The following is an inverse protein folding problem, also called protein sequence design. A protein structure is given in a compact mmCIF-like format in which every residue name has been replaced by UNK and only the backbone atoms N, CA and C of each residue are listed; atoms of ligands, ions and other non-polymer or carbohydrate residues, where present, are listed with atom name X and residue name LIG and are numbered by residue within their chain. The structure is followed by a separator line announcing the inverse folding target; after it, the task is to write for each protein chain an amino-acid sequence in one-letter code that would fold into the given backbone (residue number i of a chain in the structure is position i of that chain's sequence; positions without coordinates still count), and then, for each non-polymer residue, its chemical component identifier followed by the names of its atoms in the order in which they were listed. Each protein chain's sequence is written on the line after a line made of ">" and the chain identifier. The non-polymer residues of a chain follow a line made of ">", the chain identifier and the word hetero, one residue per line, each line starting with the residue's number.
data_IF_606747371915
#
_entry.id   IF_606747371915
#
_cell.length_a   1.000
_cell.length_b   1.000
_cell.length_c   1.000
_cell.angle_alpha   90.00
_cell.angle_beta   90.00
_cell.angle_gamma   90.00
#
_symmetry.space_group_name_H-M   'P 1'
#
loop_
_entity.id
_entity.type
_entity.pdbx_description
1 polymer ?
#
# COMPACT_ATOMS: atom_id res chain seq x y z
N UNK A 1 15.47 -60.67 -42.75
CA UNK A 1 14.60 -59.41 -42.46
C UNK A 1 15.35 -58.50 -41.37
N UNK A 2 16.32 -57.25 -41.79
CA UNK A 2 16.88 -56.38 -40.58
C UNK A 2 15.84 -55.24 -40.08
N UNK A 3 15.76 -55.63 -39.08
CA UNK A 3 14.65 -54.73 -38.46
C UNK A 3 15.42 -53.43 -37.93
N UNK A 4 15.67 -52.55 -38.40
CA UNK A 4 16.70 -51.56 -38.02
C UNK A 4 15.88 -50.39 -37.23
N UNK A 5 16.36 -50.52 -36.16
CA UNK A 5 15.64 -49.79 -34.77
C UNK A 5 15.96 -48.17 -34.52
N UNK A 6 15.16 -47.02 -35.07
CA UNK A 6 15.46 -45.92 -34.66
C UNK A 6 15.55 -45.64 -33.05
N UNK A 7 16.67 -45.24 -32.52
CA UNK A 7 16.68 -44.50 -31.22
C UNK A 7 16.48 -43.09 -31.02
N UNK A 8 15.14 -42.85 -31.38
CA UNK A 8 14.18 -41.42 -30.89
C UNK A 8 15.39 -41.17 -29.12
N UNK A 9 16.02 -40.60 -29.22
CA UNK A 9 16.71 -39.63 -28.31
C UNK A 9 16.01 -38.33 -27.75
N UNK A 10 15.03 -38.41 -26.84
CA UNK A 10 13.84 -37.62 -26.38
C UNK A 10 14.68 -36.71 -25.58
N UNK A 11 15.58 -36.24 -25.65
CA UNK A 11 16.30 -34.90 -24.44
C UNK A 11 14.87 -34.33 -24.19
N UNK A 12 14.49 -34.81 -22.82
CA UNK A 12 13.13 -34.10 -22.41
C UNK A 12 14.52 -33.05 -21.00
N UNK A 13 14.32 -31.52 -22.03
CA UNK A 13 14.42 -30.57 -21.26
C UNK A 13 13.62 -30.19 -20.52
N UNK A 14 13.52 -30.60 -19.25
CA UNK A 14 12.76 -30.14 -18.20
C UNK A 14 12.45 -28.22 -18.23
N UNK A 15 11.66 -27.35 -18.87
CA UNK A 15 11.86 -26.14 -18.78
C UNK A 15 10.84 -26.16 -17.55
N UNK A 16 11.99 -25.32 -16.26
CA UNK A 16 11.53 -25.41 -14.91
C UNK A 16 10.45 -24.01 -15.26
N UNK A 17 9.35 -23.86 -14.83
CA UNK A 17 8.39 -23.08 -15.38
C UNK A 17 8.78 -22.43 -13.69
N UNK A 18 8.77 -20.93 -13.59
CA UNK A 18 9.01 -20.44 -12.18
C UNK A 18 8.73 -18.96 -12.13
N UNK A 19 8.88 -18.75 -11.15
CA UNK A 19 7.81 -17.35 -9.71
C UNK A 19 8.21 -16.19 -10.06
N UNK A 20 7.49 -15.05 -8.93
CA UNK A 20 6.75 -13.72 -8.88
C UNK A 20 8.40 -13.36 -7.91
N UNK A 21 8.72 -12.13 -8.20
CA UNK A 21 10.21 -12.35 -8.15
C UNK A 21 11.43 -13.44 -8.91
N UNK A 22 11.88 -12.94 -10.42
CA UNK A 22 12.29 -14.55 -10.71
C UNK A 22 13.82 -14.93 -10.34
N UNK A 23 13.67 -15.72 -9.85
CA UNK A 23 15.05 -16.49 -8.46
C UNK A 23 15.43 -17.60 -9.35
N UNK A 24 16.30 -18.01 -8.98
CA UNK A 24 17.14 -19.10 -9.72
C UNK A 24 16.76 -20.44 -8.53
N UNK A 25 16.21 -20.00 -7.48
CA UNK A 25 16.00 -21.17 -6.01
C UNK A 25 14.36 -20.62 -5.70
N UNK A 26 13.44 -21.03 -6.23
CA UNK A 26 12.02 -21.15 -6.04
C UNK A 26 11.94 -21.36 -4.35
N UNK A 27 12.22 -22.48 -4.24
CA UNK A 27 11.86 -23.19 -3.07
C UNK A 27 11.98 -22.30 -1.77
N UNK A 28 13.10 -21.57 -1.74
CA UNK A 28 13.51 -20.77 -0.95
C UNK A 28 12.74 -19.46 -1.40
N UNK A 29 12.30 -18.92 -1.93
CA UNK A 29 11.68 -17.83 -2.60
C UNK A 29 10.20 -17.98 -1.77
N UNK A 30 9.48 -19.11 -2.18
CA UNK A 30 8.38 -18.78 -1.54
C UNK A 30 8.25 -19.22 -0.18
N UNK A 31 9.29 -19.72 0.56
CA UNK A 31 8.79 -19.35 2.19
C UNK A 31 9.39 -17.85 2.55
N UNK A 32 8.34 -17.95 4.17
CA UNK A 32 9.09 -17.07 4.60
C UNK A 32 10.57 -16.62 4.44
N UNK A 33 10.85 -15.21 4.20
CA UNK A 33 12.69 -14.85 4.43
C UNK A 33 12.90 -15.42 5.59
N UNK A 34 12.63 -15.14 6.75
CA UNK A 34 12.96 -15.75 8.25
C UNK A 34 13.53 -17.43 8.23
N UNK A 35 13.09 -17.77 7.03
CA UNK A 35 13.60 -19.40 7.03
C UNK A 35 15.28 -19.31 6.75
N UNK A 36 16.03 -18.16 6.66
CA UNK A 36 17.37 -18.06 6.08
C UNK A 36 17.69 -17.18 7.17
N UNK A 37 18.95 -17.39 7.86
CA UNK A 37 19.37 -16.60 9.41
C UNK A 37 19.77 -15.55 9.10
N UNK A 38 20.45 -14.63 7.69
CA UNK A 38 20.44 -13.28 7.55
C UNK A 38 19.07 -12.03 7.59
N UNK A 39 18.30 -12.83 7.26
CA UNK A 39 16.64 -12.37 7.16
C UNK A 39 15.79 -12.92 7.86
N UNK A 40 16.20 -13.32 9.24
CA UNK A 40 15.21 -14.36 10.22
C UNK A 40 14.24 -12.86 10.96
N UNK A 41 14.36 -12.01 11.03
CA UNK A 41 14.21 -10.77 11.69
C UNK A 41 12.92 -10.11 10.44
N UNK A 42 12.72 -10.27 9.01
CA UNK A 42 12.61 -10.09 7.95
C UNK A 42 11.03 -10.37 8.26
N UNK A 43 9.82 -9.31 8.27
CA UNK A 43 8.40 -9.74 8.13
C UNK A 43 7.65 -9.01 6.81
N UNK A 44 7.68 -10.18 5.90
CA UNK A 44 7.44 -10.17 4.23
C UNK A 44 5.66 -9.78 4.70
N UNK A 45 4.98 -10.20 5.68
CA UNK A 45 3.49 -9.79 5.88
C UNK A 45 3.33 -8.13 6.02
N UNK A 46 3.99 -7.41 5.72
CA UNK A 46 3.39 -5.94 5.47
C UNK A 46 3.17 -5.86 4.20
N UNK A 47 3.60 -6.45 3.09
CA UNK A 47 3.61 -6.67 1.66
C UNK A 47 2.74 -7.36 1.35
N UNK A 48 1.61 -6.65 0.65
CA UNK A 48 0.27 -6.83 0.66
C UNK A 48 0.05 -7.12 -1.67
N UNK A 49 -0.89 -8.01 -1.66
CA UNK A 49 -1.12 -8.70 -3.01
C UNK A 49 -2.16 -7.04 -3.21
N UNK A 50 -2.03 -6.04 -3.48
CA UNK A 50 -2.64 -4.74 -3.99
C UNK A 50 -3.02 -4.87 -5.05
N UNK A 51 -4.42 -4.55 -5.81
CA UNK A 51 -4.71 -5.17 -7.52
C UNK A 51 -4.34 -6.10 -8.19
N UNK A 52 -3.72 -7.36 -7.33
CA UNK A 52 -2.98 -8.16 -8.05
C UNK A 52 -1.92 -7.87 -8.30
N UNK A 53 -1.03 -6.59 -7.75
CA UNK A 53 0.24 -6.34 -8.03
C UNK A 53 0.88 -6.21 -6.19
N UNK A 54 1.41 -5.63 -6.43
CA UNK A 54 2.14 -5.35 -4.94
C UNK A 54 2.26 -3.87 -4.10
N UNK A 55 2.14 -3.49 -3.26
CA UNK A 55 2.31 -2.44 -2.41
C UNK A 55 3.12 -2.97 -0.71
N UNK A 56 3.31 -1.90 0.20
CA UNK A 56 4.13 -2.03 1.34
C UNK A 56 3.80 -1.41 2.45
N UNK A 57 2.80 -1.80 3.08
CA UNK A 57 2.77 -1.17 4.69
C UNK A 57 3.60 -0.21 5.65
N UNK A 58 3.49 1.28 5.39
CA UNK A 58 4.52 2.40 5.85
C UNK A 58 4.27 3.21 6.70
N UNK A 59 2.50 2.85 7.36
CA UNK A 59 1.79 3.20 8.48
C UNK A 59 0.64 2.38 8.91
N UNK A 60 0.31 2.83 9.87
CA UNK A 60 -0.74 2.10 10.34
C UNK A 60 -2.12 1.88 9.65
N UNK A 61 -2.51 2.59 8.51
CA UNK A 61 -3.50 3.23 7.73
C UNK A 61 -2.99 3.27 6.58
N UNK A 62 -1.68 3.29 6.14
CA UNK A 62 -1.10 3.74 4.94
C UNK A 62 -0.51 2.79 4.25
N UNK A 63 -0.80 2.28 2.89
CA UNK A 63 0.33 1.64 1.82
C UNK A 63 1.04 2.22 0.97
N UNK A 64 1.99 2.15 0.51
CA UNK A 64 3.00 2.62 -0.10
C UNK A 64 2.94 1.78 -1.55
N UNK A 65 2.69 2.14 -2.85
CA UNK A 65 2.34 1.61 -4.04
C UNK A 65 3.02 2.35 -5.47
N UNK A 66 3.35 1.51 -6.49
CA UNK A 66 3.20 2.36 -7.64
C UNK A 66 1.59 2.94 -8.02
N UNK A 67 2.14 4.30 -8.83
CA UNK A 67 1.11 5.16 -9.11
C UNK A 67 -0.11 4.91 -10.17
N UNK A 68 0.89 3.97 -10.92
CA UNK A 68 -0.17 3.22 -12.07
C UNK A 68 -0.93 1.88 -11.34
N UNK A 69 -0.01 1.27 -10.14
CA UNK A 69 -0.87 0.12 -9.92
C UNK A 69 -1.89 0.69 -8.95
N UNK A 70 -1.81 1.56 -8.56
CA UNK A 70 -2.86 2.44 -7.79
C UNK A 70 -3.82 2.98 -8.98
N UNK A 71 -3.73 3.25 -9.59
CA UNK A 71 -4.67 3.36 -10.96
C UNK A 71 -5.47 2.52 -11.51
N UNK A 72 -5.22 1.20 -11.61
CA UNK A 72 -5.66 -0.01 -12.07
C UNK A 72 -7.06 -0.24 -11.07
N UNK A 73 -8.05 -0.36 -12.19
CA UNK A 73 -9.75 -0.66 -11.63
C UNK A 73 -9.24 -1.75 -10.55
N UNK A 74 -10.51 -2.20 -9.81
CA UNK A 74 -10.92 -2.74 -8.89
C UNK A 74 -11.50 -2.30 -7.54
N UNK A 75 -11.59 -2.65 -7.03
CA UNK A 75 -11.82 -2.09 -5.02
C UNK A 75 -10.59 -1.89 -4.37
N UNK A 76 -9.33 -2.79 -4.49
CA UNK A 76 -8.17 -2.15 -3.99
C UNK A 76 -8.51 -2.72 -2.43
N UNK A 77 -9.33 -3.45 -1.76
CA UNK A 77 -9.55 -3.88 -0.62
C UNK A 77 -8.42 -5.07 -0.68
N UNK A 78 -8.08 -5.48 0.91
CA UNK A 78 -7.31 -6.43 1.19
C UNK A 78 -8.53 -7.47 2.45
N UNK A 79 -8.02 -8.86 1.88
CA UNK A 79 -8.14 -9.41 3.04
C UNK A 79 -6.84 -9.94 4.03
N UNK A 80 -6.84 -9.56 4.96
CA UNK A 80 -5.61 -9.92 6.03
C UNK A 80 -6.39 -10.71 7.42
N UNK A 81 -6.13 -12.05 7.46
CA UNK A 81 -6.37 -13.16 8.75
C UNK A 81 -8.04 -13.24 8.71
N UNK A 82 -8.61 -12.88 7.27
CA UNK A 82 -10.11 -12.93 7.56
C UNK A 82 -10.92 -12.03 7.55
N UNK A 83 -10.29 -10.72 7.78
CA UNK A 83 -11.02 -9.62 7.94
C UNK A 83 -10.76 -9.06 5.99
N UNK A 84 -11.98 -8.19 6.04
CA UNK A 84 -11.99 -7.12 4.85
C UNK A 84 -11.07 -5.66 5.34
N UNK A 85 -10.66 -5.26 4.42
CA UNK A 85 -9.76 -3.93 4.53
C UNK A 85 -9.99 -3.12 3.35
N UNK A 86 -11.00 -1.99 3.68
CA UNK A 86 -11.55 -1.34 2.76
C UNK A 86 -10.66 -0.08 2.30
N UNK A 87 -10.63 0.53 1.02
CA UNK A 87 -9.54 1.34 0.66
C UNK A 87 -10.31 2.25 0.37
N UNK A 88 -10.26 3.29 1.18
CA UNK A 88 -10.41 4.79 1.27
C UNK A 88 -10.55 5.79 0.93
N UNK A 89 -9.06 6.29 0.51
CA UNK A 89 -8.02 7.16 -0.10
C UNK A 89 -7.27 6.44 -0.70
N UNK A 90 -6.85 7.44 -2.07
CA UNK A 90 -5.54 6.98 -2.94
C UNK A 90 -4.87 8.68 -2.77
N UNK A 91 -4.03 8.98 -3.08
CA UNK A 91 -2.91 10.14 -2.98
C UNK A 91 -1.98 9.41 -4.03
N UNK A 92 -2.04 10.40 -5.00
CA UNK A 92 -0.90 10.09 -6.29
C UNK A 92 0.09 10.89 -6.33
N UNK A 93 1.27 11.04 -5.98
CA UNK A 93 2.62 12.31 -5.96
C UNK A 93 2.55 12.72 -7.31
N UNK A 94 2.49 14.03 -7.13
CA UNK A 94 2.24 15.14 -8.61
C UNK A 94 2.81 14.40 -9.50
N UNK A 95 3.93 14.08 -9.73
CA UNK A 95 5.05 13.89 -10.72
C UNK A 95 5.38 12.57 -10.49
N UNK A 96 5.47 11.84 -10.08
CA UNK A 96 6.50 10.54 -9.85
C UNK A 96 5.60 9.28 -9.53
N UNK A 97 5.28 8.10 -10.16
CA UNK A 97 5.17 6.96 -10.32
C UNK A 97 4.96 6.47 -8.63
N UNK A 98 4.27 7.01 -7.91
CA UNK A 98 3.98 6.73 -6.78
C UNK A 98 2.91 6.92 -5.70
N UNK A 99 2.07 5.69 -5.18
CA UNK A 99 1.07 6.19 -4.44
C UNK A 99 0.90 5.98 -3.06
N UNK A 100 -0.01 6.87 -2.73
CA UNK A 100 -0.12 6.12 -0.81
C UNK A 100 -1.52 6.37 -1.15
N UNK A 101 -1.78 5.02 -0.47
CA UNK A 101 -3.80 4.53 -0.16
C UNK A 101 -3.68 4.49 1.11
N UNK A 102 -4.73 4.75 1.06
CA UNK A 102 -5.46 4.63 3.00
C UNK A 102 -6.53 3.36 2.90
N UNK A 103 -6.44 3.03 4.09
CA UNK A 103 -7.34 1.84 4.42
C UNK A 103 -8.35 2.83 5.73
N UNK A 104 -9.43 1.80 5.69
CA UNK A 104 -10.19 1.72 6.72
C UNK A 104 -10.03 1.52 8.26
N UNK A 105 -8.69 0.43 8.18
CA UNK A 105 -8.75 0.09 9.70
C UNK A 105 -7.25 -0.14 9.65
N UNK A 106 -6.49 -0.15 11.26
CA UNK A 106 -5.22 -0.20 11.62
C UNK A 106 -4.33 -1.68 10.95
N UNK A 107 -3.54 -1.20 10.09
CA UNK A 107 -2.83 -2.85 9.43
C UNK A 107 -1.73 -3.08 10.58
N UNK A 108 -1.99 -4.66 10.51
CA UNK A 108 -1.08 -5.86 11.58
C UNK A 108 0.35 -4.72 11.59
N UNK A 109 0.61 -3.84 11.10
CA UNK A 109 2.12 -4.07 10.98
C UNK A 109 2.87 -2.62 9.59
N UNK A 110 3.90 -2.36 10.03
CA UNK A 110 4.38 -1.20 8.93
C UNK A 110 5.95 -1.30 8.54
N UNK A 111 6.34 -1.02 7.62
CA UNK A 111 8.32 -0.84 7.64
C UNK A 111 8.31 0.54 7.33
N UNK A 112 9.16 1.35 8.65
CA UNK A 112 9.67 2.75 8.19
C UNK A 112 10.38 2.79 6.97
N UNK A 113 10.43 4.44 6.64
CA UNK A 113 11.35 4.69 5.78
C UNK A 113 12.98 4.62 5.41
N UNK A 114 13.72 4.22 5.04
CA UNK A 114 14.84 4.53 4.41
C UNK A 114 15.31 5.95 3.97
N UNK A 115 15.90 6.74 4.74
CA UNK A 115 16.48 8.33 4.58
C UNK A 115 17.84 7.90 3.96
N UNK A 116 18.14 7.41 4.03
CA UNK A 116 19.94 7.05 3.32
C UNK A 116 19.71 6.91 2.21
N UNK A 117 21.29 7.43 1.61
CA UNK A 117 21.17 7.19 -0.19
C UNK A 117 21.94 5.63 -0.27
N UNK A 118 20.82 4.85 -1.35
CA UNK A 118 21.31 3.25 -1.75
C UNK A 118 22.63 3.30 -2.74
N UNK A 119 23.33 2.22 -1.41
CA UNK A 119 24.60 2.40 -2.56
C UNK A 119 25.16 0.44 -2.86
N UNK A 120 25.51 0.48 -4.07
CA UNK A 120 25.97 -0.52 -4.17
C UNK A 120 27.04 -1.15 -3.35
N UNK A 121 28.24 -0.25 -2.95
CA UNK A 121 29.20 -0.60 -2.33
C UNK A 121 28.92 0.24 -0.69
N UNK A 122 29.95 -0.79 -0.08
CA UNK A 122 29.83 -0.01 1.56
C UNK A 122 29.19 -1.08 2.69
N UNK A 123 28.25 -0.10 3.51
CA UNK A 123 27.47 -0.97 4.43
C UNK A 123 26.04 -0.78 3.92
N UNK A 124 25.85 -2.12 3.75
CA UNK A 124 24.54 -2.80 3.33
C UNK A 124 24.30 -3.02 1.69
N UNK A 125 25.00 -3.68 0.99
CA UNK A 125 25.45 -3.44 -0.56
C UNK A 125 24.01 -4.45 -1.22
N UNK A 126 23.40 -5.09 -0.31
CA UNK A 126 22.49 -6.44 -1.03
C UNK A 126 21.48 -5.35 -0.17
N UNK A 127 20.35 -5.80 -0.86
CA UNK A 127 18.55 -5.02 -1.34
C UNK A 127 18.28 -6.19 -0.99
N UNK A 128 16.96 -6.37 -0.31
CA UNK A 128 15.99 -7.52 -0.27
C UNK A 128 14.77 -6.85 -0.88
N UNK A 129 13.98 -8.16 -1.58
CA UNK A 129 12.95 -7.27 -2.59
C UNK A 129 12.25 -8.47 -2.48
N UNK A 130 10.80 -7.86 -2.44
CA UNK A 130 9.57 -8.57 -1.80
C UNK A 130 8.14 -8.11 -3.09
N UNK A 131 7.34 -9.27 -3.73
CA UNK A 131 6.48 -9.04 -4.54
C UNK A 131 5.06 -10.28 -4.37
N UNK A 132 4.65 -9.70 -5.38
CA UNK A 132 3.55 -10.92 -5.53
C UNK A 132 3.24 -11.06 -7.95
N UNK A 133 4.06 -10.72 -7.72
CA UNK A 133 4.00 -10.50 -9.23
C UNK A 133 4.28 -11.81 -10.04
N UNK A 134 4.32 -12.44 -11.55
CA UNK A 134 4.20 -13.52 -12.25
C UNK A 134 5.49 -14.23 -12.07
N UNK A 135 5.71 -15.52 -11.86
CA UNK A 135 7.10 -16.27 -12.99
C UNK A 135 7.84 -15.63 -13.43
N UNK A 136 8.81 -15.93 -13.43
CA UNK A 136 9.94 -15.64 -14.59
C UNK A 136 11.22 -16.60 -14.82
N UNK A 137 11.30 -16.82 -15.93
CA UNK A 137 12.92 -17.87 -15.72
C UNK A 137 14.04 -16.69 -15.79
N UNK A 138 15.41 -17.42 -15.12
CA UNK A 138 16.37 -16.68 -15.07
C UNK A 138 17.61 -17.38 -15.80
N UNK A 139 18.44 -16.36 -16.37
CA UNK A 139 19.85 -16.29 -17.36
C UNK A 139 20.89 -15.97 -16.37
N UNK A 140 22.18 -16.00 -17.40
CA UNK A 140 23.75 -15.88 -16.39
C UNK A 140 23.85 -13.95 -15.87
N UNK A 141 23.22 -13.28 -16.90
CA UNK A 141 22.49 -12.08 -16.58
C UNK A 141 21.46 -10.93 -16.88
N UNK A 142 20.21 -12.06 -17.03
CA UNK A 142 19.50 -11.39 -17.22
C UNK A 142 18.20 -12.57 -16.88
N UNK A 143 16.84 -11.65 -17.32
CA UNK A 143 15.74 -12.54 -16.78
C UNK A 143 14.11 -12.50 -17.85
N UNK A 144 13.44 -13.56 -17.68
CA UNK A 144 12.30 -13.13 -18.60
C UNK A 144 11.05 -12.82 -17.78
N UNK A 145 9.67 -12.37 -18.20
CA UNK A 145 8.40 -12.50 -17.98
C UNK A 145 8.08 -14.18 -18.05
N UNK A 146 7.40 -14.87 -17.05
CA UNK A 146 6.61 -16.27 -16.93
C UNK A 146 5.68 -16.40 -17.44
N UNK A 147 4.40 -17.17 -16.81
CA UNK A 147 3.25 -17.03 -17.61
C UNK A 147 2.21 -17.15 -16.54
N UNK A 148 2.66 -17.60 -15.19
CA UNK A 148 1.74 -17.59 -13.80
C UNK A 148 2.41 -16.74 -12.54
N UNK A 149 1.59 -17.81 -11.42
CA UNK A 149 2.20 -17.56 -10.18
C UNK A 149 2.28 -16.46 -9.44
N UNK A 150 1.20 -15.55 -10.33
CA UNK A 150 0.49 -14.01 -9.37
C UNK A 150 -0.23 -14.61 -8.41
N UNK A 151 -0.01 -13.56 -7.33
CA UNK A 151 -1.04 -13.50 -6.61
C UNK A 151 -0.12 -14.36 -5.72
N UNK A 152 1.01 -14.87 -5.48
CA UNK A 152 1.83 -15.66 -4.75
C UNK A 152 3.13 -14.86 -4.05
N UNK A 153 3.53 -14.82 -2.79
CA UNK A 153 4.54 -13.54 -2.27
C UNK A 153 5.68 -14.36 -2.32
N UNK A 154 6.93 -13.80 -2.67
CA UNK A 154 7.98 -14.19 -3.35
C UNK A 154 9.21 -13.17 -2.86
N UNK A 155 10.46 -13.94 -2.48
CA UNK A 155 11.74 -12.48 -2.10
C UNK A 155 12.87 -13.13 -3.34
N UNK A 156 13.43 -12.47 -2.78
CA UNK A 156 15.03 -12.63 -3.24
C UNK A 156 16.01 -11.09 -3.02
N UNK A 157 17.10 -11.52 -3.82
CA UNK A 157 18.17 -10.49 -3.32
C UNK A 157 18.36 -9.99 -4.48
N UNK A 158 19.32 -8.20 -4.77
CA UNK A 158 19.97 -7.47 -5.55
C UNK A 158 20.77 -6.66 -5.29
N UNK A 159 21.36 -5.96 -6.25
CA UNK A 159 21.98 -5.05 -5.83
C UNK A 159 21.92 -3.67 -6.72
N UNK A 160 21.66 -2.49 -6.20
CA UNK A 160 21.92 -1.35 -6.55
C UNK A 160 22.78 -1.18 -8.09
N UNK A 161 22.75 0.07 -8.66
CA UNK A 161 23.93 0.05 -9.75
C UNK A 161 23.24 1.64 -10.18
N UNK A 162 24.16 2.25 -10.25
CA UNK A 162 24.50 3.83 -10.61
C UNK A 162 23.40 4.78 -10.13
N UNK A 163 22.95 5.53 -9.16
CA UNK A 163 22.24 6.32 -8.75
C UNK A 163 22.01 7.37 -9.74
N UNK A 164 20.79 7.53 -9.78
CA UNK A 164 19.99 8.87 -10.24
C UNK A 164 20.15 9.59 -11.96
N UNK A 165 19.30 9.34 -12.45
CA UNK A 165 18.79 10.51 -13.90
C UNK A 165 17.37 10.75 -13.70
N UNK A 166 16.82 9.95 -12.44
CA UNK A 166 15.14 10.16 -13.20
C UNK A 166 14.74 9.38 -14.52
N UNK A 167 13.75 8.84 -14.37
CA UNK A 167 12.56 8.28 -15.41
C UNK A 167 11.30 8.94 -16.14
N UNK A 168 11.42 9.41 -16.97
CA UNK A 168 9.99 9.88 -17.82
C UNK A 168 9.32 8.66 -18.91
N UNK A 169 8.71 7.96 -17.89
CA UNK A 169 7.94 6.83 -18.33
C UNK A 169 6.05 7.26 -18.37
N UNK A 170 5.85 6.49 -19.34
CA UNK A 170 4.05 6.48 -19.78
C UNK A 170 3.68 4.87 -18.40
N UNK A 171 3.28 5.07 -17.81
CA UNK A 171 2.83 4.48 -16.94
C UNK A 171 1.80 3.15 -16.83
N UNK A 172 0.85 3.67 -18.27
CA UNK A 172 -0.11 2.83 -18.38
C UNK A 172 -1.02 3.62 -17.66
N UNK A 173 -2.18 2.81 -17.64
CA UNK A 173 -3.89 3.45 -17.11
C UNK A 173 -4.47 4.74 -17.64
N UNK A 174 -4.84 5.49 -16.91
CA UNK A 174 -5.06 6.84 -17.28
C UNK A 174 -4.54 7.96 -16.73
N UNK A 175 -2.94 7.48 -15.88
CA UNK A 175 -1.93 8.10 -15.44
C UNK A 175 -0.96 8.43 -16.64
N UNK A 176 -0.69 10.13 -16.77
CA UNK A 176 -0.10 10.91 -17.39
C UNK A 176 1.22 10.14 -17.31
N UNK A 177 2.04 10.47 -18.10
CA UNK A 177 3.41 10.37 -17.93
C UNK A 177 4.36 10.67 -17.09
N UNK A 178 4.80 10.04 -16.06
CA UNK A 178 5.17 10.25 -14.95
C UNK A 178 6.93 10.65 -14.91
N UNK A 179 7.53 11.24 -14.27
CA UNK A 179 9.07 11.63 -13.56
C UNK A 179 9.50 11.31 -12.53
N UNK A 180 10.28 10.08 -12.65
CA UNK A 180 10.23 9.16 -11.13
C UNK A 180 11.91 9.01 -10.81
N UNK A 181 12.16 9.99 -9.93
CA UNK A 181 13.65 9.77 -9.02
C UNK A 181 13.53 8.50 -8.73
N UNK A 182 14.98 7.65 -9.44
CA UNK A 182 15.01 6.20 -9.13
C UNK A 182 16.35 5.74 -9.27
N UNK A 183 16.64 4.68 -8.49
CA UNK A 183 17.53 3.61 -8.89
C UNK A 183 17.25 2.63 -9.68
N UNK A 184 18.41 2.13 -10.20
CA UNK A 184 18.38 0.49 -10.94
C UNK A 184 18.89 -0.73 -10.30
N UNK A 185 18.61 -2.11 -10.69
CA UNK A 185 19.21 -2.82 -10.34
C UNK A 185 19.73 -4.00 -11.44
N UNK A 186 20.95 -4.24 -11.84
CA UNK A 186 21.11 -4.98 -12.62
C UNK A 186 20.99 -6.98 -12.11
N UNK A 187 20.34 -7.40 -12.86
CA UNK A 187 20.51 -9.01 -12.90
C UNK A 187 21.92 -9.83 -13.42
N UNK A 188 22.09 -10.22 -12.24
CA UNK A 188 24.01 -11.07 -12.63
C UNK A 188 23.37 -12.42 -11.32
N UNK A 189 23.51 -13.38 -12.24
CA UNK A 189 23.02 -14.83 -10.94
C UNK A 189 23.75 -14.85 -10.51
N UNK A 190 25.24 -14.60 -10.30
CA UNK A 190 26.34 -14.42 -9.18
C UNK A 190 26.80 -13.37 -8.42
N UNK A 191 26.23 -12.16 -8.49
CA UNK A 191 25.94 -10.91 -7.53
C UNK A 191 25.44 -11.48 -6.52
N UNK A 192 24.50 -11.90 -5.91
CA UNK A 192 23.79 -12.42 -4.63
C UNK A 192 23.74 -13.33 -4.78
N UNK A 193 23.38 -14.00 -3.11
CA UNK A 193 23.48 -15.75 -2.76
C UNK A 193 21.47 -16.30 -3.83
N UNK A 194 20.72 -15.25 -3.58
CA UNK A 194 19.45 -15.08 -3.74
C UNK A 194 18.40 -14.02 -4.78
N UNK A 195 19.86 -14.08 -6.02
CA UNK A 195 19.40 -12.98 -6.58
C UNK A 195 18.38 -13.35 -7.58
N UNK A 196 17.72 -12.56 -7.74
CA UNK A 196 16.02 -11.80 -8.10
C UNK A 196 16.24 -10.78 -9.08
N UNK A 197 15.04 -10.74 -9.96
CA UNK A 197 14.81 -9.58 -10.84
C UNK A 197 13.34 -9.83 -10.62
N UNK A 198 12.49 -8.20 -10.59
CA UNK A 198 11.32 -8.03 -10.04
C UNK A 198 10.72 -8.39 -12.02
N UNK A 199 9.74 -8.70 -12.22
CA UNK A 199 8.56 -9.06 -13.53
C UNK A 199 7.62 -8.58 -13.47
N UNK A 200 6.30 -9.20 -14.06
CA UNK A 200 5.74 -8.10 -14.44
C UNK A 200 4.60 -8.68 -13.12
N UNK A 201 3.59 -7.55 -12.24
CA UNK A 201 2.83 -7.86 -11.82
C UNK A 201 3.78 -7.24 -10.30
N UNK A 202 5.07 -7.42 -10.20
CA UNK A 202 5.75 -7.02 -8.99
C UNK A 202 5.85 -5.03 -8.88
N UNK A 203 5.27 -4.78 -9.85
CA UNK A 203 5.36 -3.43 -9.60
C UNK A 203 4.56 -3.22 -7.81
N UNK A 204 5.03 -1.73 -7.25
CA UNK A 204 4.30 -1.52 -6.04
C UNK A 204 5.42 -2.06 -5.01
N UNK A 205 5.95 -3.50 -4.93
CA UNK A 205 6.83 -3.83 -4.34
C UNK A 205 7.98 -3.97 -3.80
N UNK A 206 8.31 -4.07 -2.14
CA UNK A 206 9.16 -3.42 -1.60
C UNK A 206 10.66 -3.67 -1.90
N UNK A 207 11.34 -2.62 -1.75
CA UNK A 207 12.66 -2.95 -2.08
C UNK A 207 13.70 -2.41 -0.40
N UNK A 208 14.10 -3.34 0.19
CA UNK A 208 14.89 -3.11 1.72
C UNK A 208 15.86 -3.29 1.94
N UNK A 209 16.68 -2.39 3.27
CA UNK A 209 17.80 -2.29 3.19
C UNK A 209 17.75 -2.21 4.92
N UNK A 210 18.47 -3.09 5.82
CA UNK A 210 18.70 -3.45 6.76
C UNK A 210 19.70 -2.43 7.25
N UNK A 211 19.23 -1.39 8.32
CA UNK A 211 20.16 -0.21 9.23
C UNK A 211 20.11 -0.45 10.75
N UNK A 212 20.85 0.05 11.30
CA UNK A 212 21.12 -0.11 12.51
C UNK A 212 20.22 -1.50 13.33
N UNK A 213 19.81 -2.49 12.52
CA UNK A 213 18.92 -4.05 13.00
C UNK A 213 17.57 -3.93 12.34
N UNK A 214 17.53 -2.82 12.03
CA UNK A 214 16.06 -2.77 11.28
C UNK A 214 15.97 -2.79 9.79
N UNK A 215 14.89 -3.23 9.58
CA UNK A 215 14.78 -3.04 8.34
C UNK A 215 13.59 -2.12 7.57
N UNK A 216 14.10 -1.36 6.80
CA UNK A 216 13.79 0.22 6.30
C UNK A 216 13.36 -0.12 4.64
N UNK A 217 11.99 0.41 4.41
CA UNK A 217 11.75 0.62 3.37
C UNK A 217 12.43 1.72 1.98
N UNK A 218 13.25 1.47 1.60
CA UNK A 218 14.33 2.28 0.41
C UNK A 218 13.98 2.30 -0.94
N UNK A 219 13.29 1.06 -1.60
CA UNK A 219 12.83 1.31 -3.07
C UNK A 219 11.17 0.52 -3.04
N UNK A 220 10.94 1.12 -3.86
CA UNK A 220 9.55 0.59 -4.79
C UNK A 220 9.81 -0.13 -5.88
N UNK A 221 8.95 -1.15 -6.22
CA UNK A 221 9.68 -1.80 -8.14
C UNK A 221 8.82 -1.04 -8.89
N UNK A 222 9.26 -0.18 -9.93
CA UNK A 222 8.11 0.37 -10.96
C UNK A 222 8.12 -0.14 -12.46
N UNK A 223 9.54 -0.54 -12.25
CA UNK A 223 9.57 -0.76 -14.17
C UNK A 223 10.49 -1.95 -14.55
N UNK A 224 10.80 -2.13 -15.50
CA UNK A 224 11.80 -3.70 -16.25
C UNK A 224 12.31 -2.76 -16.65
N UNK A 225 13.92 -2.93 -16.85
CA UNK A 225 14.98 -2.05 -17.79
C UNK A 225 14.34 -2.53 -19.34
N UNK A 226 14.51 -1.79 -19.95
CA UNK A 226 14.46 -2.43 -21.20
C UNK A 226 15.38 -3.34 -21.76
N UNK A 227 15.42 -4.53 -22.98
CA UNK A 227 16.07 -5.51 -23.33
C UNK A 227 17.30 -4.63 -23.63
N UNK A 228 18.64 -5.39 -23.75
CA UNK A 228 19.76 -4.59 -24.31
C UNK A 228 19.90 -5.36 -25.67
N UNK A 229 19.46 -6.28 -25.90
CA UNK A 229 19.31 -6.69 -27.18
C UNK A 229 17.62 -6.72 -27.72
N UNK A 230 17.66 -5.69 -29.22
CA UNK A 230 15.96 -5.84 -29.78
C UNK A 230 15.74 -7.49 -29.86
N UNK A 231 16.64 -8.06 -30.19
CA UNK A 231 16.07 -9.63 -31.44
C UNK A 231 15.87 -10.50 -29.76
N UNK A 232 16.21 -10.22 -28.97
CA UNK A 232 15.74 -10.67 -27.24
C UNK A 232 14.44 -10.03 -26.43
N UNK A 233 13.45 -9.73 -27.13
CA UNK A 233 12.39 -8.51 -26.57
C UNK A 233 12.12 -9.06 -24.71
N UNK A 234 12.66 -10.45 -24.39
CA UNK A 234 11.97 -10.93 -23.42
C UNK A 234 13.04 -10.65 -22.22
N UNK A 235 14.43 -10.49 -22.68
CA UNK A 235 15.56 -10.81 -21.62
C UNK A 235 15.74 -9.52 -21.10
N UNK A 236 15.32 -8.98 -19.84
CA UNK A 236 15.08 -8.00 -19.55
C UNK A 236 16.65 -7.68 -18.12
N UNK A 237 17.41 -6.76 -18.53
CA UNK A 237 19.02 -6.95 -18.01
C UNK A 237 18.54 -6.76 -16.26
N UNK A 238 17.50 -5.95 -15.61
CA UNK A 238 17.07 -5.30 -14.04
C UNK A 238 16.04 -4.79 -14.16
N UNK A 239 15.62 -4.05 -12.74
CA UNK A 239 15.12 -3.06 -12.48
C UNK A 239 15.11 -1.73 -12.74
N UNK A 240 13.94 -0.79 -12.94
CA UNK A 240 13.97 0.53 -12.27
C UNK A 240 13.25 0.25 -10.56
N UNK A 241 13.90 0.95 -9.92
CA UNK A 241 12.79 1.21 -8.53
C UNK A 241 13.09 2.63 -8.22
N UNK A 242 11.76 2.94 -7.91
CA UNK A 242 11.47 4.69 -7.07
C UNK A 242 12.56 4.64 -5.94
N UNK A 243 13.14 6.19 -5.74
CA UNK A 243 14.20 6.37 -5.05
C UNK A 243 13.41 6.87 -3.67
N UNK A 244 12.90 5.79 -2.54
CA UNK A 244 12.04 6.55 -1.49
C UNK A 244 12.51 7.80 -1.17
N UNK A 245 13.55 7.92 -0.19
CA UNK A 245 14.74 9.00 0.26
C UNK A 245 14.34 10.41 -0.36
N UNK A 246 13.83 10.12 -1.97
CA UNK A 246 13.70 11.79 -3.15
C UNK A 246 12.28 12.06 -2.36
N UNK A 247 11.51 11.19 -2.07
CA UNK A 247 10.01 11.73 -1.72
C UNK A 247 9.66 11.66 -0.49
N UNK A 248 10.39 11.76 0.80
CA UNK A 248 10.19 11.39 2.18
C UNK A 248 9.29 12.54 3.01
N UNK A 249 9.35 13.78 2.16
CA UNK A 249 8.81 15.01 2.06
C UNK A 249 6.99 15.28 2.20
N UNK A 250 6.91 14.43 1.11
CA UNK A 250 5.80 14.71 0.40
C UNK A 250 4.76 13.38 1.46
N UNK A 251 5.88 11.97 1.59
CA UNK A 251 5.21 10.97 2.28
C UNK A 251 5.39 11.04 3.65
N UNK A 252 5.88 11.56 4.68
CA UNK A 252 5.76 12.03 5.71
C UNK A 252 5.06 13.52 5.76
N UNK A 253 4.90 14.27 4.98
CA UNK A 253 3.82 15.24 4.91
C UNK A 253 2.02 15.00 5.00
N UNK A 254 1.57 13.52 4.27
CA UNK A 254 0.67 12.59 4.13
C UNK A 254 0.46 12.47 5.39
N UNK A 255 1.91 11.37 6.11
CA UNK A 255 1.19 10.18 7.33
C UNK A 255 1.20 11.19 8.53
N UNK A 256 2.06 12.40 8.54
CA UNK A 256 1.94 13.12 9.86
C UNK A 256 0.71 13.98 9.89
N UNK A 257 -0.19 13.96 8.94
CA UNK A 257 -1.44 14.74 8.83
C UNK A 257 -1.03 16.22 9.08
N UNK A 258 0.29 16.81 8.02
CA UNK A 258 0.29 18.40 7.96
C UNK A 258 -0.83 18.87 8.02
N UNK A 259 -0.82 19.78 8.46
CA UNK A 259 -2.10 21.32 8.06
C UNK A 259 -1.26 22.64 7.78
N UNK A 260 -0.90 23.03 7.01
CA UNK A 260 -0.36 24.09 6.64
C UNK A 260 -0.89 25.42 7.10
N UNK A 261 -2.34 25.51 6.51
CA UNK A 261 -2.86 27.10 7.23
C UNK A 261 -3.62 26.98 8.75
N UNK A 262 -3.20 25.80 9.40
CA UNK A 262 -3.56 25.64 10.52
C UNK A 262 -5.13 25.36 11.02
N UNK A 263 -6.25 25.13 10.18
CA UNK A 263 -7.66 25.73 10.01
C UNK A 263 -8.44 23.83 10.55
N UNK A 264 -7.41 22.98 10.62
CA UNK A 264 -7.85 21.71 11.48
C UNK A 264 -8.02 20.72 10.55
N UNK A 265 -7.99 20.59 9.15
CA UNK A 265 -8.10 19.74 7.83
C UNK A 265 -6.31 19.89 7.66
N UNK A 266 -6.02 18.06 7.16
CA UNK A 266 -4.34 18.09 6.61
C UNK A 266 -4.71 18.26 5.17
N UNK A 267 -3.21 18.67 5.01
CA UNK A 267 -3.07 19.17 3.90
C UNK A 267 -3.53 18.01 2.43
N UNK A 268 -3.65 16.57 3.07
CA UNK A 268 -3.99 15.34 1.80
C UNK A 268 -5.33 15.33 1.97
N UNK A 269 -5.89 15.55 3.15
CA UNK A 269 -7.53 15.93 2.65
C UNK A 269 -8.17 17.49 1.64
N UNK A 270 -7.31 17.93 1.70
CA UNK A 270 -7.64 19.45 1.26
C UNK A 270 -7.26 19.15 -0.18
N UNK A 271 -6.00 18.25 -0.61
CA UNK A 271 -5.92 18.32 -1.68
C UNK A 271 -6.57 17.16 -2.26
N UNK A 272 -7.72 16.50 -1.32
CA UNK A 272 -8.25 15.49 -2.22
C UNK A 272 -9.06 15.82 -2.61
N UNK A 273 -10.00 17.02 -1.94
CA UNK A 273 -11.96 17.70 -1.85
C UNK A 273 -11.45 18.99 -2.34
N UNK A 274 -10.09 19.69 -2.19
CA UNK A 274 -10.19 21.28 -2.30
C UNK A 274 -9.42 21.35 -4.07
N UNK A 275 -8.95 22.82 -3.74
CA UNK A 275 -8.19 23.12 -4.67
C UNK A 275 -6.63 23.69 -4.15
N UNK A 276 -6.20 22.27 -3.70
CA UNK A 276 -5.20 22.55 -2.63
C UNK A 276 -5.11 22.23 -1.32
N UNK A 277 -4.15 23.08 -0.81
CA UNK A 277 -3.91 23.22 1.13
C UNK A 277 -4.75 24.18 1.58
N UNK A 278 -5.65 24.68 1.16
CA UNK A 278 -6.80 25.88 1.80
C UNK A 278 -8.08 25.75 1.75
N UNK A 279 -8.54 24.74 2.04
CA UNK A 279 -10.19 24.04 1.70
C UNK A 279 -10.54 24.57 3.43
N UNK A 280 -11.54 25.66 2.90
CA UNK A 280 -12.01 25.98 4.01
C UNK A 280 -12.87 25.09 4.98
N UNK A 281 -12.33 25.44 6.17
CA UNK A 281 -12.66 23.98 7.49
C UNK A 281 -14.10 24.18 8.06
N UNK A 282 -14.58 25.24 7.51
CA UNK A 282 -16.44 25.81 7.90
C UNK A 282 -17.03 26.17 6.83
N UNK A 283 -16.85 25.52 5.67
CA UNK A 283 -17.43 25.34 4.61
C UNK A 283 -18.36 24.18 4.21
N UNK A 284 -19.44 24.06 3.99
CA UNK A 284 -20.41 23.04 3.64
C UNK A 284 -20.02 23.26 2.34
N UNK A 285 -19.22 22.60 1.30
CA UNK A 285 -18.69 22.17 -0.26
C UNK A 285 -19.95 21.42 -0.61
N UNK A 286 -20.41 20.41 -0.27
CA UNK A 286 -21.78 19.77 -1.24
C UNK A 286 -23.32 20.03 -0.25
N UNK A 287 -23.12 20.65 0.19
CA UNK A 287 -24.93 21.03 1.05
C UNK A 287 -25.49 20.45 1.75
N UNK A 288 -24.85 18.89 2.41
CA UNK A 288 -24.96 18.08 3.27
C UNK A 288 -25.92 18.35 4.72
N UNK A 289 -25.01 19.85 5.32
CA UNK A 289 -25.24 20.09 6.33
C UNK A 289 -24.01 20.11 7.46
N UNK A 290 -23.13 19.48 7.07
CA UNK A 290 -21.48 19.12 7.51
C UNK A 290 -20.92 19.92 7.08
N UNK A 291 -19.82 20.56 8.06
CA UNK A 291 -18.45 21.15 7.45
C UNK A 291 -17.77 20.60 7.33
N UNK A 292 -16.74 20.76 6.03
CA UNK A 292 -15.55 20.17 5.67
C UNK A 292 -14.69 19.63 7.07
N UNK A 293 -14.47 20.32 8.26
CA UNK A 293 -14.12 20.11 9.46
C UNK A 293 -14.55 18.75 10.03
N UNK A 294 -16.18 18.95 10.01
CA UNK A 294 -17.11 17.90 10.65
C UNK A 294 -16.91 16.70 10.14
N UNK A 295 -16.47 16.46 8.57
CA UNK A 295 -16.58 15.40 7.83
C UNK A 295 -14.90 15.14 7.77
N UNK A 296 -14.28 15.38 7.81
CA UNK A 296 -12.52 15.08 8.40
C UNK A 296 -12.71 14.45 9.69
N UNK A 297 -13.23 14.74 10.66
CA UNK A 297 -13.55 14.19 11.73
C UNK A 297 -14.55 12.68 11.90
N UNK A 298 -15.34 13.05 10.71
CA UNK A 298 -16.44 11.69 10.67
C UNK A 298 -15.76 10.63 9.41
N UNK A 299 -14.64 10.84 9.15
CA UNK A 299 -14.38 10.21 8.02
C UNK A 299 -15.25 10.16 6.89
N UNK A 300 -15.60 11.19 5.88
CA UNK A 300 -16.69 11.51 5.16
C UNK A 300 -16.21 12.17 4.36
N UNK A 301 -16.53 11.90 2.57
CA UNK A 301 -16.47 13.23 1.54
C UNK A 301 -16.85 14.28 1.45
N UNK A 302 -16.15 15.11 1.76
CA UNK A 302 -16.92 16.74 1.62
C UNK A 302 -17.30 17.18 0.16
N UNK A 303 -17.50 16.30 -0.78
CA UNK A 303 -17.62 16.69 -2.06
C UNK A 303 -18.84 15.58 -3.12
N UNK A 304 -19.53 14.67 -1.72
CA UNK A 304 -20.31 14.01 -1.38
C UNK A 304 -21.55 14.14 -0.45
N UNK A 305 -22.48 14.92 -0.83
CA UNK A 305 -23.51 14.99 0.22
C UNK A 305 -24.68 13.84 0.54
N UNK A 306 -24.17 12.59 0.07
CA UNK A 306 -24.88 11.25 0.02
C UNK A 306 -23.69 10.42 1.33
N UNK A 307 -22.24 11.10 1.24
CA UNK A 307 -21.94 10.98 2.83
C UNK A 307 -21.65 11.32 3.40
N UNK A 308 -22.22 11.16 4.80
CA UNK A 308 -22.79 11.85 5.61
C UNK A 308 -22.68 11.21 7.14
N UNK A 309 -22.73 12.19 7.84
CA UNK A 309 -22.58 11.21 9.63
C UNK A 309 -23.82 11.46 9.90
N UNK A 310 -24.98 10.48 10.06
CA UNK A 310 -25.82 10.78 10.06
C UNK A 310 -26.49 9.44 11.27
N UNK A 311 -27.36 9.83 11.92
CA UNK A 311 -28.43 8.70 12.12
C UNK A 311 -29.04 7.91 11.79
N UNK A 312 -28.95 6.97 11.26
CA UNK A 312 -29.88 5.91 10.04
C UNK A 312 -30.51 5.14 10.65
N UNK A 313 -30.75 5.23 11.74
CA UNK A 313 -32.28 5.24 12.47
C UNK A 313 -31.97 4.31 14.31
N UNK A 314 -33.04 4.79 14.89
CA UNK A 314 -33.00 3.65 16.03
C UNK A 314 -34.69 3.25 16.23
N UNK A 315 -34.07 1.81 15.79
CA UNK A 315 -34.95 0.67 16.02
C UNK A 315 -35.64 0.18 17.72
N UNK A 316 -35.48 0.99 18.51
CA UNK A 316 -35.68 1.33 20.15
C UNK A 316 -34.76 2.43 20.39
N UNK A 317 -35.46 3.32 21.50
CA UNK A 317 -35.11 4.35 22.49
C UNK A 317 -33.40 3.78 22.84
N UNK A 318 -33.08 2.69 22.91
CA UNK A 318 -32.07 2.19 23.58
C UNK A 318 -31.30 1.68 22.50
N UNK A 319 -31.39 1.93 21.27
CA UNK A 319 -30.41 1.50 20.60
C UNK A 319 -30.33 3.05 19.25
N UNK A 320 -28.80 3.08 19.15
CA UNK A 320 -28.40 4.27 18.22
C UNK A 320 -27.65 3.60 16.85
N UNK A 321 -28.36 3.26 15.87
CA UNK A 321 -27.88 3.05 14.60
C UNK A 321 -27.56 4.36 13.95
N UNK A 322 -26.17 4.47 13.37
CA UNK A 322 -25.32 5.38 13.14
C UNK A 322 -24.38 5.19 11.86
N UNK A 323 -23.96 6.11 10.62
CA UNK A 323 -22.95 5.95 9.70
C UNK A 323 -22.14 6.44 10.50
N UNK A 324 -20.69 5.35 10.24
CA UNK A 324 -19.64 5.03 10.81
C UNK A 324 -18.29 4.80 10.23
N UNK A 325 -17.18 4.74 10.40
CA UNK A 325 -16.11 4.88 9.63
C UNK A 325 -15.24 3.77 10.86
N UNK A 326 -14.52 2.83 10.50
CA UNK A 326 -13.88 2.11 10.93
C UNK A 326 -12.68 2.45 11.50
N UNK A 327 -12.21 3.72 10.98
CA UNK A 327 -11.09 4.28 11.64
C UNK A 327 -11.42 5.38 11.98
N UNK A 328 -12.71 5.72 12.78
CA UNK A 328 -13.02 6.72 13.64
C UNK A 328 -13.38 6.04 15.19
N UNK A 329 -13.33 6.68 16.30
CA UNK A 329 -13.95 5.79 17.93
C UNK A 329 -14.89 7.24 17.81
N UNK A 330 -16.00 6.40 18.71
CA UNK A 330 -17.27 6.66 18.92
C UNK A 330 -17.44 6.50 20.24
N UNK A 331 -18.04 7.67 21.04
CA UNK A 331 -18.96 7.36 22.22
C UNK A 331 -20.29 8.30 22.62
N UNK A 332 -21.37 7.17 22.68
CA UNK A 332 -22.71 7.63 23.28
C UNK A 332 -22.36 8.69 24.44
N UNK A 333 -23.28 9.98 24.63
CA UNK A 333 -23.28 10.65 25.95
C UNK A 333 -25.11 10.72 25.89
N UNK A 334 -25.15 10.84 27.42
CA UNK A 334 -26.96 11.16 27.14
C UNK A 334 -27.02 12.14 27.99
N UNK A 335 -28.04 12.87 28.48
CA UNK A 335 -28.59 13.75 29.04
C UNK A 335 -30.07 14.09 29.47
N UNK A 336 -30.18 14.69 30.02
CA UNK A 336 -32.25 14.39 30.43
C UNK A 336 -32.88 15.67 30.36
N UNK A 337 -31.88 16.81 30.06
CA UNK A 337 -32.62 18.12 29.69
C UNK A 337 -31.41 19.31 28.49
N UNK A 338 -31.92 19.05 27.51
CA UNK A 338 -31.18 19.62 26.66
C UNK A 338 -30.71 21.41 26.52
N UNK A 339 -31.27 21.89 27.51
CA UNK A 339 -30.61 23.32 27.72
C UNK A 339 -29.89 23.56 28.85
N UNK A 340 -29.81 22.30 30.28
CA UNK A 340 -28.73 22.56 31.03
C UNK A 340 -28.10 20.91 31.22
N UNK A 341 -27.13 21.28 32.56
CA UNK A 341 -26.78 20.07 32.71
C UNK A 341 -25.07 19.23 31.95
N UNK A 342 -24.10 18.54 32.25
CA UNK A 342 -23.19 17.74 31.64
C UNK A 342 -24.31 16.77 30.86
N UNK A 343 -23.39 16.38 29.45
CA UNK A 343 -23.40 15.09 29.12
C UNK A 343 -22.97 14.30 29.96
N UNK A 344 -23.28 13.33 30.09
CA UNK A 344 -23.29 11.42 31.17
C UNK A 344 -22.43 10.62 29.81
N UNK A 345 -21.55 10.04 29.90
CA UNK A 345 -20.66 8.99 28.82
C UNK A 345 -21.77 7.58 29.35
N UNK A 346 -22.08 7.04 28.15
CA UNK A 346 -22.68 5.74 28.16
C UNK A 346 -21.60 4.59 27.98
N UNK A 347 -21.01 4.50 27.27
CA UNK A 347 -19.53 3.99 26.82
C UNK A 347 -17.89 4.49 27.10
N UNK A 348 -16.81 3.99 27.27
CA UNK A 348 -15.81 4.22 26.76
C UNK A 348 -15.92 4.24 25.18
N UNK A 349 -14.64 5.15 24.78
CA UNK A 349 -14.43 5.53 23.60
C UNK A 349 -14.19 4.18 22.38
N UNK A 350 -14.77 3.91 21.65
CA UNK A 350 -14.64 2.37 20.88
C UNK A 350 -14.21 2.93 18.97
N UNK A 351 -13.81 2.28 18.33
CA UNK A 351 -13.61 1.96 17.22
C UNK A 351 -14.89 1.76 16.57
N UNK A 352 -15.41 2.67 15.44
CA UNK A 352 -16.68 2.16 14.46
C UNK A 352 -16.53 0.84 13.43
N UNK A 353 -17.65 0.29 13.25
CA UNK A 353 -17.65 -0.42 12.20
C UNK A 353 -17.68 -0.06 10.36
N UNK A 354 -17.35 -0.24 9.57
CA UNK A 354 -17.02 0.10 8.43
C UNK A 354 -18.83 0.38 8.14
N UNK A 355 -18.93 1.53 7.36
CA UNK A 355 -20.11 2.09 6.47
C UNK A 355 -21.33 2.19 8.32
N UNK A 356 -21.31 1.45 9.25
CA UNK A 356 -22.43 1.38 10.40
C UNK A 356 -22.43 0.86 11.68
N UNK A 357 -22.43 1.94 12.74
CA UNK A 357 -22.82 1.04 13.83
C UNK A 357 -23.57 1.14 14.86
N UNK A 358 -23.95 0.32 15.42
CA UNK A 358 -24.86 0.28 16.69
C UNK A 358 -24.45 -0.31 18.02
N UNK A 359 -25.12 1.65 18.59
CA UNK A 359 -24.54 1.52 20.53
C UNK A 359 -25.21 1.68 21.05
N UNK A 360 -25.14 1.52 22.34
CA UNK A 360 -26.63 1.13 23.33
C UNK A 360 -26.92 2.57 23.98
N UNK A 361 -27.90 3.22 24.14
CA UNK A 361 -27.99 3.96 24.51
C UNK A 361 -28.43 3.98 26.09
N UNK A 362 -28.42 4.94 26.86
CA UNK A 362 -29.05 4.63 28.46
C UNK A 362 -30.41 5.11 28.26
N UNK A 363 -31.41 4.16 29.06
CA UNK A 363 -32.50 3.57 29.36
C UNK A 363 -33.29 3.92 30.65
N UNK A 364 -32.63 4.17 31.60
CA UNK A 364 -33.16 4.50 33.37
C UNK A 364 -33.89 5.68 32.82
N UNK A 365 -34.66 6.81 31.86
CA UNK A 365 -34.60 8.08 31.79
C UNK A 365 -36.08 7.72 31.10
N UNK A 366 -37.45 8.40 31.77
CA UNK A 366 -38.57 8.74 30.51
C UNK A 366 -38.49 9.41 29.54
N UNK A 367 -37.44 11.33 29.70
CA UNK A 367 -37.15 12.53 28.92
C UNK A 367 -35.27 11.78 28.48
N UNK A 368 -35.01 11.31 27.73
CA UNK A 368 -33.60 11.63 27.17
C UNK A 368 -33.29 12.10 25.79
N UNK A 369 -32.06 12.70 25.78
CA UNK A 369 -31.39 13.54 24.40
C UNK A 369 -30.23 12.64 24.64
N UNK A 370 -29.79 11.81 23.25
CA UNK A 370 -28.14 11.29 22.68
C UNK A 370 -27.44 12.21 21.96
N UNK A 371 -26.39 12.35 22.49
CA UNK A 371 -25.64 12.47 21.03
C UNK A 371 -24.52 11.38 20.98
N UNK A 372 -23.65 11.32 19.41
CA UNK A 372 -22.60 10.67 18.99
C UNK A 372 -21.43 11.40 19.19
N UNK A 373 -20.29 11.20 20.40
CA UNK A 373 -19.23 12.14 19.58
C UNK A 373 -18.74 11.02 18.63
N UNK A 374 -17.45 11.92 17.98
CA UNK A 374 -16.67 11.12 16.82
C UNK A 374 -15.24 11.42 16.99
N UNK A 375 -14.25 10.85 17.49
CA UNK A 375 -13.06 11.53 17.14
C UNK A 375 -12.30 10.91 16.01
N UNK A 376 -11.06 11.16 15.56
CA UNK A 376 -9.69 10.28 14.98
C UNK A 376 -9.27 9.91 16.64
N UNK A 377 -8.53 8.61 16.60
CA UNK A 377 -7.90 7.86 17.74
C UNK A 377 -7.05 8.43 18.21
#
# INVERSE_FOLDING_TARGET
>A
MDFRYLVLLICVVSLRSALAITVADLAVAESNPSNVAAYADFNWDFIYNYKGSSAVAVDDHWLITAAHVADDGGSGGLTINGEVFTQVQQLYHPTADLALVRFDKELPGFYPLYSGRVNRIGTNPELLMVGWGYTGAVFSASFQNGPSGRYVKRWGTNRAVITGQSVTADMGGSAESRTSDIFSTLFNISDTLYEAGAVQYDSGGGVFIKQNNQWKLAGGIILLLPPADPNEPDNYPGNLMIEIRKYLSWINDVLDGVDSDGDGLPNHFEDSYGDGTNMDAGADTDGDGQSNLQEWFADTIPTDGNSVFELLGSSTPSSLHFSSSASREYQVQFRTNLMTGSWIETNAWSYGESGSSIRTAATNNLIQFNRIGVRIP
#
